data_IF_047126963896
#
_entry.id   IF_047126963896
#
_cell.length_a   1.000
_cell.length_b   1.000
_cell.length_c   1.000
_cell.angle_alpha   90.00
_cell.angle_beta   90.00
_cell.angle_gamma   90.00
#
_symmetry.space_group_name_H-M   'P 1'
#
loop_
_entity.id
_entity.type
_entity.pdbx_description
1 polymer ?
#
# COMPACT_ATOMS: atom_id res chain seq x y z
N UNK A 1 -5.98 16.62 -5.57
CA UNK A 1 -5.13 15.74 -6.55
C UNK A 1 -5.97 14.21 -6.98
N UNK A 2 -6.55 14.48 -8.08
CA UNK A 2 -7.41 13.35 -8.28
C UNK A 2 -6.65 12.24 -8.73
N UNK A 3 -6.79 10.99 -8.50
CA UNK A 3 -6.21 9.87 -8.91
C UNK A 3 -7.01 8.97 -9.57
N UNK A 4 -6.50 7.53 -10.40
CA UNK A 4 -6.94 6.97 -11.27
C UNK A 4 -6.52 5.52 -10.92
N UNK A 5 -7.61 4.74 -10.64
CA UNK A 5 -7.18 3.41 -10.44
C UNK A 5 -6.77 2.74 -12.22
N UNK A 6 -5.68 1.68 -12.29
CA UNK A 6 -5.59 1.84 -13.73
C UNK A 6 -6.59 0.63 -14.13
N UNK A 7 -6.72 -0.28 -13.04
CA UNK A 7 -7.80 -1.61 -13.18
C UNK A 7 -8.77 -1.77 -13.59
N UNK A 8 -9.27 -0.75 -12.49
CA UNK A 8 -10.92 -0.50 -12.91
C UNK A 8 -11.29 0.45 -13.23
N UNK A 9 -10.94 1.64 -13.60
CA UNK A 9 -10.96 3.07 -14.03
C UNK A 9 -11.81 3.91 -12.96
N UNK A 10 -11.64 3.51 -11.67
CA UNK A 10 -12.05 4.42 -11.00
C UNK A 10 -11.60 5.31 -10.32
N UNK A 11 -12.23 6.72 -10.16
CA UNK A 11 -11.25 7.70 -10.17
C UNK A 11 -11.60 7.96 -8.35
N UNK A 12 -10.52 8.85 -7.24
CA UNK A 12 -10.98 9.11 -6.08
C UNK A 12 -10.07 10.18 -5.83
N UNK A 13 -10.53 10.92 -4.78
CA UNK A 13 -9.39 12.23 -4.15
C UNK A 13 -8.39 11.39 -3.44
N UNK A 14 -6.97 12.29 -3.57
CA UNK A 14 -6.06 11.72 -3.07
C UNK A 14 -6.18 12.07 -1.57
N UNK A 15 -6.79 12.68 -1.18
CA UNK A 15 -7.02 12.91 0.51
C UNK A 15 -7.52 11.76 0.92
N UNK A 16 -8.34 10.85 0.45
CA UNK A 16 -8.98 9.68 0.65
C UNK A 16 -8.85 8.45 -0.40
N UNK A 17 -7.52 8.71 -0.69
CA UNK A 17 -7.07 7.62 -1.50
C UNK A 17 -6.67 6.12 -0.85
N UNK A 18 -7.51 4.83 -1.25
CA UNK A 18 -7.01 3.89 -0.97
C UNK A 18 -7.20 3.01 -1.72
N UNK A 19 -6.73 2.00 -1.91
CA UNK A 19 -7.42 0.27 -2.57
C UNK A 19 -8.82 -0.16 -1.89
N UNK A 20 -10.09 -0.01 -2.86
CA UNK A 20 -11.12 -0.40 -2.76
C UNK A 20 -11.13 -2.05 -3.13
N UNK A 21 -10.10 -2.65 -3.55
CA UNK A 21 -9.91 -4.30 -3.65
C UNK A 21 -8.60 -4.65 -2.81
N UNK A 22 -8.15 -4.67 -1.65
CA UNK A 22 -7.05 -4.86 -1.13
C UNK A 22 -6.54 -6.79 -1.74
N UNK A 23 -8.14 -7.35 -0.81
CA UNK A 23 -7.98 -8.41 -1.78
C UNK A 23 -7.96 -9.48 -3.00
N UNK A 24 -7.83 -8.09 -4.15
CA UNK A 24 -7.76 -8.99 -5.78
C UNK A 24 -6.10 -8.54 -5.75
N UNK A 25 -6.06 -9.64 -6.78
CA UNK A 25 -4.57 -9.62 -7.08
C UNK A 25 -4.56 -8.68 -8.03
N UNK A 26 -3.33 -7.56 -7.96
CA UNK A 26 -3.32 -6.33 -8.81
C UNK A 26 -1.94 -6.05 -9.26
N UNK A 27 -1.57 -6.41 -10.87
CA UNK A 27 -0.58 -6.35 -11.62
C UNK A 27 0.43 -5.06 -11.17
N UNK A 28 -0.60 -3.94 -10.68
CA UNK A 28 0.15 -2.38 -10.52
C UNK A 28 0.53 -2.46 -9.31
N UNK A 29 0.15 -3.43 -8.50
CA UNK A 29 0.28 -3.22 -6.93
C UNK A 29 1.42 -2.53 -6.60
N UNK A 30 2.48 -2.70 -7.28
CA UNK A 30 3.99 -1.69 -7.25
C UNK A 30 4.39 -0.62 -7.82
N UNK A 31 3.11 -0.02 -8.78
CA UNK A 31 3.94 0.95 -8.93
C UNK A 31 2.14 1.97 -9.13
N UNK A 32 1.15 1.35 -8.08
CA UNK A 32 -0.35 2.20 -8.06
C UNK A 32 0.58 3.08 -7.01
N UNK A 33 0.00 4.56 -7.48
CA UNK A 33 -0.12 5.89 -6.73
C UNK A 33 -1.09 5.83 -5.61
N UNK A 34 -2.36 5.29 -5.72
CA UNK A 34 -3.27 5.24 -5.13
C UNK A 34 -3.10 4.06 -3.94
N UNK A 35 -2.22 3.16 -3.85
CA UNK A 35 -1.70 2.65 -2.89
C UNK A 35 -0.60 3.27 -1.76
N UNK A 36 0.38 4.08 -3.00
CA UNK A 36 1.91 4.57 -2.49
C UNK A 36 0.73 5.75 -1.32
N UNK A 37 0.08 6.84 -1.87
CA UNK A 37 -0.52 7.98 -1.11
C UNK A 37 -1.62 7.34 -0.38
N UNK A 38 -2.24 6.43 -0.43
CA UNK A 38 -3.22 5.67 0.75
C UNK A 38 -2.17 5.24 2.21
N UNK A 39 -1.08 4.53 1.53
CA UNK A 39 -0.20 3.86 2.84
C UNK A 39 0.59 5.39 3.58
N UNK A 40 0.73 6.31 2.58
CA UNK A 40 1.46 8.01 3.26
C UNK A 40 0.41 8.35 4.41
N UNK A 41 -1.11 8.80 3.86
CA UNK A 41 -2.11 9.05 4.23
C UNK A 41 -2.21 8.38 5.75
N UNK A 42 -2.29 7.15 6.20
CA UNK A 42 -2.46 6.29 7.14
C UNK A 42 -1.40 6.55 8.20
N UNK A 43 -0.20 6.52 7.47
CA UNK A 43 0.69 7.06 8.90
C UNK A 43 1.49 8.73 9.30
N UNK A 44 0.70 9.65 8.41
CA UNK A 44 0.37 10.67 9.02
C UNK A 44 -0.53 11.22 9.82
N UNK A 45 -1.86 10.53 10.40
CA UNK A 45 -3.07 10.21 10.76
C UNK A 45 -2.98 9.33 11.67
N UNK A 46 -2.02 8.34 11.84
CA UNK A 46 -1.31 7.55 13.21
C UNK A 46 0.47 7.36 13.11
N UNK A 47 0.75 8.46 14.36
CA UNK A 47 2.47 8.06 14.74
C UNK A 47 2.57 6.50 15.44
N UNK A 48 3.31 6.06 14.61
CA UNK A 48 4.04 4.55 14.88
C UNK A 48 2.48 3.64 15.58
N UNK A 49 2.37 2.97 14.35
CA UNK A 49 1.56 1.51 14.86
C UNK A 49 2.17 0.57 13.71
N UNK A 50 3.95 -0.07 14.43
CA UNK A 50 4.27 -1.57 13.67
C UNK A 50 3.83 -2.36 13.19
N UNK A 51 3.86 -3.28 11.91
CA UNK A 51 3.76 -4.10 11.51
C UNK A 51 4.46 -4.42 10.28
N UNK A 52 5.91 -5.05 11.05
CA UNK A 52 6.49 -6.49 11.13
C UNK A 52 6.02 -7.39 9.44
N UNK A 53 6.55 -7.39 8.61
CA UNK A 53 7.10 -8.69 8.04
C UNK A 53 8.96 -9.49 8.74
N UNK A 54 8.77 -10.35 9.79
CA UNK A 54 9.95 -10.89 10.10
C UNK A 54 9.56 -12.62 8.95
N UNK A 55 10.72 -13.06 8.84
CA UNK A 55 10.76 -14.15 9.00
C UNK A 55 11.62 -14.64 7.68
N UNK A 56 12.59 -15.63 7.85
CA UNK A 56 13.35 -16.29 8.67
C UNK A 56 15.06 -16.98 8.51
N UNK A 57 15.80 -17.42 8.91
CA UNK A 57 16.31 -18.94 8.73
C UNK A 57 17.65 -18.61 8.28
N UNK A 58 19.03 -19.29 8.25
CA UNK A 58 19.63 -19.88 9.99
C UNK A 58 21.12 -20.18 9.17
N UNK A 59 22.37 -20.50 10.22
CA UNK A 59 23.09 -21.13 9.87
C UNK A 59 24.46 -20.21 8.88
N UNK A 60 25.60 -20.50 9.41
CA UNK A 60 26.62 -21.59 9.96
C UNK A 60 27.97 -20.24 11.12
N UNK A 61 28.23 -21.39 11.97
CA UNK A 61 29.57 -21.26 12.92
C UNK A 61 30.62 -22.07 12.25
N UNK A 62 31.68 -20.85 12.23
CA UNK A 62 33.29 -21.62 12.18
C UNK A 62 33.55 -22.00 12.96
#
# INVERSE_FOLDING_TARGET
MELECVKYHEKMDSEHAHCRHPGDYCQHRSSCMIHFIGKENSKSSKGASKDDSEQHDQGVMD
#
